data_IF_112194099814
#
_entry.id   IF_112194099814
#
_cell.length_a   1.000
_cell.length_b   1.000
_cell.length_c   1.000
_cell.angle_alpha   90.00
_cell.angle_beta   90.00
_cell.angle_gamma   90.00
#
_symmetry.space_group_name_H-M   'P 1'
#
loop_
_entity.id
_entity.type
_entity.pdbx_description
1 polymer ?
#
# COMPACT_ATOMS: atom_id res chain seq x y z
N UNK A 1 -10.54 7.12 -13.10
CA UNK A 1 -10.14 6.68 -12.36
C UNK A 1 -8.44 6.70 -13.32
N UNK A 2 -8.32 6.74 -14.18
CA UNK A 2 -6.64 6.62 -14.81
C UNK A 2 -6.57 8.28 -15.28
N UNK A 3 -7.49 9.16 -15.33
CA UNK A 3 -7.15 10.62 -15.12
C UNK A 3 -6.90 11.60 -13.86
N UNK A 4 -6.71 11.15 -12.66
CA UNK A 4 -6.45 10.98 -11.03
C UNK A 4 -4.94 10.56 -11.26
N UNK A 5 -4.88 9.45 -11.77
CA UNK A 5 -3.69 8.68 -11.89
C UNK A 5 -2.27 9.50 -12.84
N UNK A 6 -3.07 10.12 -14.06
CA UNK A 6 -2.55 11.16 -14.64
C UNK A 6 -1.95 12.37 -14.70
N UNK A 7 -2.83 13.12 -13.54
CA UNK A 7 -3.13 14.19 -12.93
C UNK A 7 -2.01 13.84 -12.22
N UNK A 8 -2.27 13.04 -10.59
CA UNK A 8 -0.73 12.88 -9.58
C UNK A 8 0.71 12.83 -10.46
N UNK A 9 0.88 12.45 -11.73
CA UNK A 9 1.62 11.91 -12.31
C UNK A 9 2.12 13.24 -12.69
N UNK A 10 1.37 14.56 -13.29
CA UNK A 10 1.45 15.25 -13.70
C UNK A 10 1.63 16.99 -12.77
N UNK A 11 1.27 16.39 -11.57
CA UNK A 11 1.78 17.12 -10.16
C UNK A 11 3.11 16.82 -9.65
N UNK A 12 4.11 16.20 -10.03
CA UNK A 12 5.06 15.62 -8.87
C UNK A 12 4.69 14.72 -8.19
N UNK A 13 3.62 14.43 -7.57
CA UNK A 13 3.77 13.44 -6.66
C UNK A 13 4.35 11.79 -7.15
N UNK A 14 4.29 11.47 -8.28
CA UNK A 14 5.11 10.31 -8.51
C UNK A 14 6.82 10.57 -8.32
N UNK A 15 6.98 11.98 -9.06
CA UNK A 15 8.75 11.77 -8.67
C UNK A 15 8.96 12.09 -6.91
N UNK A 16 8.27 12.31 -6.31
CA UNK A 16 8.68 12.31 -4.87
C UNK A 16 8.19 10.89 -4.38
N UNK A 17 7.67 10.29 -4.30
CA UNK A 17 7.58 9.01 -4.14
C UNK A 17 8.33 7.91 -5.24
N UNK A 18 9.14 8.37 -6.17
CA UNK A 18 10.09 7.89 -7.06
C UNK A 18 11.55 8.17 -5.93
N UNK A 19 12.03 9.50 -5.55
CA UNK A 19 12.78 9.47 -4.72
C UNK A 19 12.48 9.25 -3.11
N UNK A 20 11.66 9.05 -2.67
CA UNK A 20 11.80 7.86 -1.41
C UNK A 20 12.14 6.59 -1.72
N UNK A 21 11.84 5.80 -2.74
CA UNK A 21 11.49 4.72 -3.10
C UNK A 21 13.08 4.10 -3.76
N UNK A 22 13.94 5.25 -4.21
CA UNK A 22 15.01 5.23 -4.44
C UNK A 22 15.96 5.06 -3.18
N UNK A 23 15.24 5.90 -1.63
CA UNK A 23 16.12 6.04 -0.28
C UNK A 23 15.35 4.51 0.16
N UNK A 24 15.01 3.91 0.08
CA UNK A 24 14.39 2.40 0.26
C UNK A 24 15.12 2.01 -0.22
N UNK A 25 15.26 1.46 -1.76
CA UNK A 25 16.37 0.92 -2.45
C UNK A 25 17.55 0.70 -2.24
N UNK A 26 18.11 1.80 -2.32
CA UNK A 26 19.52 1.96 -0.97
C UNK A 26 19.92 1.14 0.38
N UNK A 27 18.76 0.95 0.90
CA UNK A 27 18.94 0.15 1.89
C UNK A 27 18.83 -1.60 2.22
N UNK A 28 18.90 -1.91 0.24
CA UNK A 28 19.16 -3.11 -0.05
C UNK A 28 17.43 -3.95 -0.07
N UNK A 29 17.34 -5.06 -0.01
CA UNK A 29 15.99 -6.05 -0.33
C UNK A 29 15.14 -5.82 0.62
N UNK A 30 15.65 -5.84 1.83
CA UNK A 30 14.89 -5.60 2.87
C UNK A 30 14.42 -3.81 3.16
N UNK A 31 15.11 -2.68 3.37
CA UNK A 31 14.74 -1.51 2.66
C UNK A 31 13.69 -1.40 1.37
N UNK A 32 13.96 -1.86 0.45
CA UNK A 32 13.15 -1.71 -0.33
C UNK A 32 11.75 -2.51 -0.43
N UNK A 33 12.19 -3.89 0.27
CA UNK A 33 10.44 -4.54 0.59
C UNK A 33 9.77 -3.30 1.68
N UNK A 34 10.34 -3.71 2.90
CA UNK A 34 9.50 -3.15 3.81
C UNK A 34 9.58 -1.78 3.72
N UNK A 35 10.16 -0.79 3.24
CA UNK A 35 9.66 0.61 3.40
C UNK A 35 8.66 0.92 1.77
N UNK A 36 8.95 0.06 0.80
CA UNK A 36 7.88 0.32 -0.40
C UNK A 36 6.68 -0.19 0.07
N UNK A 37 6.37 -1.24 0.87
CA UNK A 37 5.17 -1.82 1.59
C UNK A 37 4.83 -1.00 2.35
N UNK A 38 5.30 -0.85 3.28
CA UNK A 38 4.34 0.99 4.16
C UNK A 38 4.05 1.56 3.68
N UNK A 39 4.85 2.57 2.48
CA UNK A 39 3.89 3.56 2.22
C UNK A 39 3.56 3.11 1.52
N UNK A 40 2.79 1.84 0.78
CA UNK A 40 2.07 1.79 -0.31
C UNK A 40 0.25 1.22 0.66
N UNK A 41 0.77 0.60 1.47
CA UNK A 41 0.02 0.41 2.59
C UNK A 41 -0.40 1.76 3.24
N UNK A 42 0.13 3.15 3.84
CA UNK A 42 -0.48 4.02 4.24
C UNK A 42 -1.14 4.25 3.14
N UNK A 43 -0.46 5.14 1.36
CA UNK A 43 -1.27 5.65 0.52
C UNK A 43 -2.51 4.65 0.47
N UNK A 44 -2.64 3.46 0.18
CA UNK A 44 -3.64 3.13 -0.14
C UNK A 44 -4.85 3.17 0.58
N UNK A 45 -4.67 3.10 2.06
CA UNK A 45 -5.20 3.43 3.26
C UNK A 45 -6.35 4.69 3.52
N UNK A 46 -6.16 5.99 2.29
CA UNK A 46 -6.28 7.41 2.19
C UNK A 46 -7.06 7.62 0.47
N UNK A 47 -6.40 7.08 -0.64
CA UNK A 47 -6.98 7.02 -1.86
C UNK A 47 -7.57 5.74 -2.30
N UNK A 48 -8.15 4.72 -2.22
CA UNK A 48 -7.93 3.35 -2.27
C UNK A 48 -7.04 2.79 -2.96
N UNK A 49 -7.13 1.03 -3.19
CA UNK A 49 -6.29 0.14 -3.30
C UNK A 49 -6.27 0.14 -5.01
N UNK A 50 -7.05 0.25 -6.07
CA UNK A 50 -6.72 0.35 -7.28
C UNK A 50 -5.97 2.02 -7.51
N UNK A 51 -6.00 3.16 -7.62
CA UNK A 51 -5.53 4.37 -7.66
C UNK A 51 -4.05 4.12 -7.25
N UNK A 52 -3.41 3.13 -6.16
CA UNK A 52 -2.45 3.64 -5.02
C UNK A 52 -2.05 2.79 -6.05
N UNK A 53 -2.41 1.05 -6.52
CA UNK A 53 -1.09 0.72 -6.86
C UNK A 53 -0.59 0.64 -8.25
N UNK A 54 -1.55 1.62 -8.91
CA UNK A 54 -0.92 2.30 -10.21
C UNK A 54 0.04 3.13 -10.32
N UNK A 55 -0.23 4.24 -8.95
CA UNK A 55 0.54 5.11 -8.62
C UNK A 55 2.54 4.53 -8.27
N UNK A 56 1.90 3.45 -7.44
CA UNK A 56 3.06 3.02 -6.51
C UNK A 56 3.78 2.31 -7.94
N UNK A 57 2.97 1.00 -9.03
CA UNK A 57 3.76 1.02 -10.29
C UNK A 57 4.56 2.01 -10.72
N UNK A 58 3.69 3.18 -11.20
CA UNK A 58 4.77 4.01 -12.51
C UNK A 58 5.71 4.90 -11.14
N UNK A 59 5.71 4.72 -9.83
CA UNK A 59 6.80 5.26 -9.07
C UNK A 59 8.00 4.42 -8.61
N UNK A 60 7.80 3.27 -8.92
CA UNK A 60 9.12 2.27 -8.72
C UNK A 60 9.62 1.93 -10.29
N UNK A 61 9.12 2.18 -11.58
CA UNK A 61 9.40 1.78 -12.51
C UNK A 61 10.21 3.17 -13.27
N UNK A 62 10.17 4.45 -12.27
CA UNK A 62 11.33 5.45 -12.89
C UNK A 62 12.15 5.37 -11.94
N UNK A 63 12.11 4.02 -11.18
CA UNK A 63 13.19 4.65 -9.57
C UNK A 63 14.66 3.81 -10.52
N UNK A 64 15.72 4.03 -10.09
CA UNK A 64 17.08 3.46 -10.51
C UNK A 64 16.75 2.11 -10.04
N UNK A 65 16.50 1.21 -9.21
CA UNK A 65 15.97 -0.26 -9.05
C UNK A 65 16.32 -0.79 -9.96
N UNK A 66 16.96 -2.00 -9.80
CA UNK A 66 17.17 -3.33 -10.85
C UNK A 66 16.81 -4.48 -9.98
N UNK A 67 16.91 -5.34 -11.17
CA UNK A 67 16.86 -7.17 -10.79
C UNK A 67 15.65 -6.93 -9.54
N UNK A 68 16.31 -7.96 -8.44
CA UNK A 68 15.59 -8.62 -7.98
C UNK A 68 14.77 -7.88 -6.67
N UNK A 69 15.90 -6.78 -6.18
CA UNK A 69 15.13 -5.29 -5.59
C UNK A 69 14.16 -4.61 -6.22
N UNK A 70 13.96 -4.00 -7.30
CA UNK A 70 12.84 -3.69 -8.24
C UNK A 70 11.85 -5.12 -8.40
N UNK A 71 11.95 -6.68 -8.64
CA UNK A 71 11.12 -6.73 -8.58
C UNK A 71 10.41 -7.06 -6.96
N UNK A 72 11.13 -7.42 -5.85
CA UNK A 72 10.92 -7.06 -4.55
C UNK A 72 9.78 -5.88 -3.98
N UNK A 73 10.19 -4.69 -4.64
CA UNK A 73 9.37 -3.36 -4.65
C UNK A 73 7.25 -3.89 -4.88
N UNK A 74 7.81 -4.23 -6.60
CA UNK A 74 6.76 -4.42 -7.40
C UNK A 74 5.77 -5.28 -6.02
N UNK A 75 6.14 -6.38 -5.66
CA UNK A 75 5.42 -7.33 -4.88
C UNK A 75 5.03 -6.74 -3.60
N UNK A 76 5.76 -6.31 -3.02
CA UNK A 76 5.35 -5.25 -2.05
C UNK A 76 4.52 -4.43 -1.67
N UNK A 77 4.22 -3.81 -2.94
CA UNK A 77 2.99 -2.47 -3.31
C UNK A 77 1.63 -3.51 -3.82
N UNK A 78 1.96 -4.65 -4.22
CA UNK A 78 0.63 -5.11 -4.80
C UNK A 78 0.06 -5.45 -3.42
N UNK A 79 0.84 -6.24 -2.55
CA UNK A 79 0.30 -6.64 -1.47
C UNK A 79 -0.17 -5.75 -0.07
N UNK A 80 0.61 -4.59 0.27
CA UNK A 80 0.56 -3.30 0.66
C UNK A 80 -0.89 -2.82 0.24
N UNK A 81 -0.83 -2.77 -0.63
CA UNK A 81 -2.05 -2.20 -1.60
C UNK A 81 -3.20 -2.52 -1.29
N UNK A 82 -3.68 -3.88 -0.99
CA UNK A 82 -4.70 -4.95 -0.67
C UNK A 82 -4.73 -5.00 0.75
N UNK A 83 -4.22 -4.90 1.87
CA UNK A 83 -3.86 -4.97 3.31
C UNK A 83 -3.97 -3.00 3.88
N UNK A 84 -3.51 -2.16 2.79
CA UNK A 84 -3.32 -0.92 3.99
C UNK A 84 -5.09 -0.21 3.55
N UNK A 85 -5.64 -0.29 2.81
CA UNK A 85 -7.61 -0.25 2.81
C UNK A 85 -8.27 -0.74 3.82
N UNK A 86 -7.43 -1.71 4.79
CA UNK A 86 -8.50 -2.10 5.86
C UNK A 86 -7.80 -1.29 6.98
N UNK A 87 -7.57 -0.24 7.33
CA UNK A 87 -6.95 0.53 8.19
C UNK A 87 -7.99 1.72 8.75
N UNK A 88 -8.29 1.75 7.32
CA UNK A 88 -9.58 3.23 7.39
C UNK A 88 -10.83 2.52 6.54
N UNK A 89 -11.93 3.17 6.87
CA UNK A 89 -13.40 3.06 6.16
C UNK A 89 -13.02 3.08 4.55
N UNK A 90 -12.82 4.17 3.87
CA UNK A 90 -12.52 4.83 2.97
C UNK A 90 -11.46 4.23 1.60
N UNK A 91 -10.70 3.38 2.41
CA UNK A 91 -9.83 2.70 1.80
C UNK A 91 -10.19 1.53 0.42
N UNK A 92 -11.44 1.28 1.01
CA UNK A 92 -11.98 -0.06 0.13
C UNK A 92 -13.75 0.51 -0.34
N UNK A 93 -14.18 0.37 -0.90
CA UNK A 93 -15.38 0.44 -1.54
C UNK A 93 -16.45 -0.94 -1.00
N UNK A 94 -15.88 -1.89 -0.83
CA UNK A 94 -16.45 -3.42 -0.33
C UNK A 94 -16.89 -3.18 1.22
N UNK A 95 -15.34 -2.48 1.73
CA UNK A 95 -15.87 -1.94 3.12
C UNK A 95 -16.79 -0.95 3.85
N UNK A 96 -17.11 -0.31 2.30
CA UNK A 96 -18.34 0.92 2.79
C UNK A 96 -19.84 -0.07 2.22
N UNK A 97 -19.28 -1.08 1.96
CA UNK A 97 -20.90 -1.82 1.37
C UNK A 97 -21.18 -2.31 2.45
N UNK A 98 -20.10 -2.75 3.28
CA UNK A 98 -20.11 -4.03 4.70
C UNK A 98 -21.12 -3.16 5.73
N UNK A 99 -20.11 -1.80 5.79
CA UNK A 99 -20.98 -0.47 6.66
C UNK A 99 -21.91 -0.19 6.87
N UNK A 100 -22.38 -0.13 5.77
CA UNK A 100 -23.94 0.21 4.58
C UNK A 100 -24.63 -0.78 5.14
N UNK A 101 -24.58 -2.11 5.24
CA UNK A 101 -25.57 -3.69 4.98
C UNK A 101 -25.36 -3.88 6.41
N UNK A 102 -24.64 -3.89 7.54
CA UNK A 102 -24.36 -3.66 8.54
C UNK A 102 -25.19 -2.61 9.57
N UNK A 103 -25.18 -1.43 8.84
CA UNK A 103 -26.07 -0.01 9.52
C UNK A 103 -27.61 -0.17 9.38
N UNK A 104 -27.87 -0.79 7.92
CA UNK A 104 -29.39 -1.75 7.90
C UNK A 104 -30.04 -2.39 8.98
N UNK A 105 -29.11 -3.28 9.06
CA UNK A 105 -28.87 -4.75 10.36
C UNK A 105 -29.08 -3.98 11.89
N UNK A 106 -28.82 -2.58 11.87
CA UNK A 106 -29.09 -1.82 13.49
C UNK A 106 -27.67 -2.29 14.49
N UNK A 107 -26.55 -2.34 13.29
CA UNK A 107 -25.34 -2.72 13.84
C UNK A 107 -24.53 -1.74 13.21
N UNK A 108 -24.45 -0.94 13.93
CA UNK A 108 -23.71 0.94 13.76
C UNK A 108 -22.02 0.59 14.15
N UNK A 109 -21.00 0.58 13.20
CA UNK A 109 -19.58 0.26 13.61
C UNK A 109 -19.09 2.18 13.49
N UNK A 110 -18.35 2.68 14.82
CA UNK A 110 -17.60 3.83 14.33
C UNK A 110 -16.14 3.87 13.60
N UNK A 111 -16.48 4.72 13.20
CA UNK A 111 -15.01 4.86 12.58
C UNK A 111 -13.70 5.11 13.42
N UNK A 112 -13.99 5.17 14.69
CA UNK A 112 -12.70 5.14 15.55
C UNK A 112 -12.36 3.30 15.85
N UNK A 113 -13.72 2.58 15.94
CA UNK A 113 -13.76 1.35 16.71
C UNK A 113 -12.75 0.89 15.25
N UNK A 114 -13.48 0.80 14.09
CA UNK A 114 -12.89 0.40 12.67
C UNK A 114 -10.95 0.60 12.43
N UNK A 115 -10.80 1.86 12.90
CA UNK A 115 -9.83 2.34 12.98
C UNK A 115 -8.65 1.60 13.83
N UNK A 116 -9.33 1.35 14.85
CA UNK A 116 -8.29 0.67 16.05
C UNK A 116 -8.33 -0.98 15.76
N UNK A 117 -9.15 -1.65 15.15
CA UNK A 117 -8.92 -2.96 14.82
C UNK A 117 -8.60 -3.06 13.38
N UNK A 118 -8.85 -2.26 12.94
CA UNK A 118 -8.37 -2.22 11.21
C UNK A 118 -6.28 -2.05 11.94
N UNK A 119 -5.73 -1.20 12.41
CA UNK A 119 -4.12 -1.26 12.82
C UNK A 119 -4.14 -2.55 13.37
N UNK A 120 -4.70 -2.85 14.61
CA UNK A 120 -4.26 -3.66 15.21
C UNK A 120 -4.31 -4.64 14.31
N UNK A 121 -4.67 -5.28 13.80
CA UNK A 121 -5.12 -6.93 12.66
C UNK A 121 -3.94 -6.34 11.92
N UNK A 122 -4.00 -5.18 10.74
CA UNK A 122 -3.17 -5.07 9.57
C UNK A 122 -1.98 -4.48 9.83
N UNK A 123 -1.62 -4.13 10.17
CA UNK A 123 0.33 -3.12 10.58
C UNK A 123 0.90 -5.03 10.91
N UNK A 124 0.68 -5.86 12.02
CA UNK A 124 1.39 -7.15 12.44
C UNK A 124 1.33 -7.66 11.18
N UNK A 125 -0.07 -8.41 10.68
CA UNK A 125 -0.02 -9.20 9.45
C UNK A 125 0.65 -8.40 8.10
N UNK A 126 0.73 -7.15 8.11
CA UNK A 126 1.89 -6.48 6.60
C UNK A 126 3.02 -6.38 7.11
N UNK A 127 3.75 -6.48 8.76
CA UNK A 127 5.06 -6.51 9.06
C UNK A 127 5.70 -7.71 8.30
N UNK A 128 4.73 -9.09 9.13
CA UNK A 128 5.34 -10.35 8.78
C UNK A 128 4.93 -10.78 7.64
N UNK A 129 3.88 -10.32 6.72
CA UNK A 129 3.94 -10.65 5.14
C UNK A 129 5.47 -10.08 4.29
N UNK A 130 5.57 -8.97 4.43
CA UNK A 130 6.98 -8.11 3.80
C UNK A 130 7.78 -8.74 4.20
N UNK A 131 7.78 -9.16 5.68
CA UNK A 131 9.42 -9.97 6.05
C UNK A 131 9.41 -11.37 5.47
N UNK A 132 8.62 -11.49 5.63
CA UNK A 132 8.30 -13.35 4.77
C UNK A 132 8.82 -13.20 3.08
N UNK A 133 8.29 -11.90 2.54
CA UNK A 133 8.53 -11.59 1.13
C UNK A 133 10.09 -11.51 0.97
N UNK A 134 10.73 -10.42 1.98
CA UNK A 134 11.83 -10.09 1.79
C UNK A 134 12.51 -11.38 2.20
N UNK A 135 12.25 -12.11 2.86
CA UNK A 135 13.27 -13.38 3.31
C UNK A 135 12.88 -14.31 2.21
N UNK A 136 12.05 -14.46 1.46
CA UNK A 136 11.92 -15.46 0.65
C UNK A 136 13.32 -14.85 -0.94
N UNK A 137 13.14 -13.77 -0.89
CA UNK A 137 13.38 -12.95 -1.98
C UNK A 137 15.20 -13.22 -1.91
N UNK A 138 15.87 -12.53 -0.36
CA UNK A 138 17.06 -13.10 -0.09
C UNK A 138 17.63 -14.49 -0.32
N UNK A 139 16.93 -15.41 -0.19
CA UNK A 139 16.92 -17.15 -0.42
C UNK A 139 17.34 -17.63 -2.01
N UNK A 140 16.58 -16.83 -2.78
CA UNK A 140 16.30 -17.29 -4.42
C UNK A 140 17.70 -16.39 -5.15
#
# INVERSE_FOLDING_TARGET
MYWVVYGLRNEGLTGYITGLLDIFASYGMWGATLGTGFLAAFLSSIMNNMPTVLIGALSIDATSATGVVKGAMIYANVISCDLGPKITPIGSLATLLWLHVLARKNTVITWGYYFQVGIVLTVPVLLVTLAALAMWLSIQ
#
